data_IF_716972803227
#
_entry.id   IF_716972803227
#
_cell.length_a   1.000
_cell.length_b   1.000
_cell.length_c   1.000
_cell.angle_alpha   90.00
_cell.angle_beta   90.00
_cell.angle_gamma   90.00
#
_symmetry.space_group_name_H-M   'P 1'
#
loop_
_entity.id
_entity.type
_entity.pdbx_description
1 polymer ?
#
# COMPACT_ATOMS: atom_id res chain seq x y z
N UNK A 1 -5.31 -35.01 6.58
CA UNK A 1 -5.30 -34.64 7.86
C UNK A 1 -4.36 -33.79 8.33
N UNK A 2 -4.44 -32.28 8.56
CA UNK A 2 -3.87 -31.38 9.04
C UNK A 2 -4.45 -30.82 10.46
N UNK A 3 -3.51 -31.68 11.44
CA UNK A 3 -4.01 -30.66 12.81
C UNK A 3 -3.87 -29.11 13.01
N UNK A 4 -5.08 -28.41 12.87
CA UNK A 4 -4.98 -27.19 13.51
C UNK A 4 -4.81 -27.25 14.89
N UNK A 5 -3.72 -26.86 15.67
CA UNK A 5 -3.54 -26.82 16.75
C UNK A 5 -3.39 -25.18 17.16
N UNK A 6 -3.67 -25.20 17.89
CA UNK A 6 -3.69 -23.88 18.78
C UNK A 6 -3.88 -22.61 18.16
N UNK A 7 -5.25 -21.75 18.64
CA UNK A 7 -6.36 -20.37 18.10
C UNK A 7 -5.43 -19.23 17.65
N UNK A 8 -4.63 -19.31 16.82
CA UNK A 8 -3.42 -18.21 16.40
C UNK A 8 -4.49 -17.76 14.97
N UNK A 9 -5.19 -16.99 14.94
CA UNK A 9 -6.09 -16.10 13.81
C UNK A 9 -4.99 -16.47 12.59
N UNK A 10 -5.41 -17.66 11.56
CA UNK A 10 -4.73 -17.91 10.09
C UNK A 10 -4.67 -16.19 9.83
N UNK A 11 -3.73 -16.30 9.22
CA UNK A 11 -2.79 -15.19 8.57
C UNK A 11 -2.63 -15.71 6.88
N UNK A 12 -2.93 -14.37 5.87
CA UNK A 12 -2.42 -14.25 4.49
C UNK A 12 -1.77 -13.12 4.37
N UNK A 13 -0.66 -13.48 3.69
CA UNK A 13 0.21 -12.74 2.61
C UNK A 13 -0.52 -11.64 2.04
N UNK A 14 -0.35 -10.44 2.20
CA UNK A 14 -1.32 -9.35 1.13
C UNK A 14 0.01 -8.40 0.86
N UNK A 15 0.28 -8.39 -0.51
CA UNK A 15 0.89 -6.93 -0.94
C UNK A 15 0.10 -5.60 -0.58
N UNK A 16 0.96 -4.64 0.45
CA UNK A 16 0.17 -3.32 0.55
C UNK A 16 0.60 -2.21 -0.92
N UNK A 17 0.94 -2.80 -1.62
CA UNK A 17 1.39 -1.48 -2.61
C UNK A 17 1.54 -2.13 -4.08
N UNK A 18 0.40 -1.71 -5.13
CA UNK A 18 -0.22 -2.78 -6.70
C UNK A 18 -0.94 -1.72 -7.14
N UNK A 19 -1.07 -1.75 -8.53
CA UNK A 19 -1.03 -0.45 -9.57
C UNK A 19 -2.11 -1.52 -10.42
N UNK A 20 -2.90 -1.17 -11.26
CA UNK A 20 -3.21 -1.46 -12.21
C UNK A 20 -3.46 -0.39 -13.14
N UNK A 21 -3.52 -0.93 -14.83
CA UNK A 21 -3.39 0.36 -15.89
C UNK A 21 -5.03 0.92 -16.02
N UNK A 22 -5.75 0.27 -15.49
CA UNK A 22 -7.23 1.07 -15.55
C UNK A 22 -7.24 2.69 -14.93
N UNK A 23 -6.48 2.89 -13.80
CA UNK A 23 -5.98 4.12 -13.81
C UNK A 23 -4.57 4.22 -13.59
N UNK A 24 -3.20 4.12 -13.16
CA UNK A 24 -2.05 4.17 -13.18
C UNK A 24 -1.84 3.91 -14.51
N UNK A 25 -1.15 5.23 -14.83
CA UNK A 25 -0.66 5.20 -16.52
C UNK A 25 0.07 4.32 -16.43
N UNK A 26 1.41 4.30 -15.70
CA UNK A 26 2.46 3.45 -15.51
C UNK A 26 2.87 2.48 -15.70
N UNK A 27 1.51 1.64 -15.14
CA UNK A 27 0.91 0.63 -15.23
C UNK A 27 0.38 -0.07 -16.08
N UNK A 28 1.20 -1.33 -16.75
CA UNK A 28 1.12 -1.99 -17.80
C UNK A 28 0.00 -2.85 -18.19
N UNK A 29 -0.30 -3.18 -16.99
CA UNK A 29 -1.29 -4.52 -16.85
C UNK A 29 -2.75 -4.23 -16.19
N UNK A 30 -3.40 -5.14 -16.75
CA UNK A 30 -5.22 -4.74 -15.93
C UNK A 30 -5.42 -5.42 -14.64
N UNK A 31 -6.33 -5.34 -14.06
CA UNK A 31 -5.81 -5.52 -12.36
C UNK A 31 -6.40 -7.05 -12.18
N UNK A 32 -7.12 -7.78 -13.50
CA UNK A 32 -7.14 -8.71 -13.61
C UNK A 32 -5.36 -10.03 -13.61
N UNK A 33 -4.88 -9.43 -14.63
CA UNK A 33 -3.51 -9.89 -14.43
C UNK A 33 -2.69 -9.59 -13.13
N UNK A 34 -3.08 -8.56 -12.56
CA UNK A 34 -2.23 -8.55 -11.18
C UNK A 34 -2.74 -9.37 -10.35
N UNK A 35 -3.99 -9.38 -9.81
CA UNK A 35 -4.67 -10.62 -8.85
C UNK A 35 -4.39 -12.14 -9.53
N UNK A 36 -4.20 -12.77 -10.77
CA UNK A 36 -3.49 -13.61 -11.47
C UNK A 36 -1.94 -13.68 -10.95
N UNK A 37 -1.35 -12.43 -11.22
CA UNK A 37 -0.16 -12.88 -10.87
C UNK A 37 0.92 -12.84 -9.16
N UNK A 38 -0.73 -12.27 -8.40
CA UNK A 38 -0.53 -12.44 -6.78
C UNK A 38 -0.66 -13.80 -6.65
N UNK A 39 -1.87 -14.50 -7.15
CA UNK A 39 -2.55 -15.93 -6.78
C UNK A 39 -1.39 -16.96 -7.14
N UNK A 40 -0.37 -16.88 -8.64
CA UNK A 40 0.79 -17.14 -9.35
C UNK A 40 1.81 -17.63 -7.70
N UNK A 41 2.30 -16.26 -7.20
CA UNK A 41 3.06 -16.81 -6.89
C UNK A 41 2.79 -16.97 -5.10
N UNK A 42 1.57 -16.87 -4.57
CA UNK A 42 0.87 -17.76 -3.34
C UNK A 42 1.31 -16.21 -2.04
N UNK A 43 0.51 -15.04 -2.89
CA UNK A 43 -0.20 -13.81 -1.80
C UNK A 43 -1.80 -14.35 -1.79
N UNK A 44 -2.61 -14.07 -0.72
CA UNK A 44 -3.64 -13.86 -0.37
C UNK A 44 -4.40 -13.20 -0.50
N UNK A 45 -3.55 -12.15 -1.26
CA UNK A 45 -4.25 -10.48 -1.53
C UNK A 45 -3.40 -9.31 -2.15
N UNK A 46 -3.96 -8.29 -1.92
CA UNK A 46 -3.44 -7.19 -2.68
C UNK A 46 -4.35 -5.77 -2.09
N UNK A 47 -3.03 -4.86 -1.50
CA UNK A 47 -4.14 -3.10 -1.66
C UNK A 47 -4.02 -3.06 -3.09
N UNK A 48 -5.07 -2.65 -3.89
CA UNK A 48 -4.97 -1.37 -5.00
C UNK A 48 -5.04 -0.25 -4.18
N UNK A 49 -3.41 0.22 -4.71
CA UNK A 49 -3.28 1.43 -4.03
C UNK A 49 -2.79 2.73 -5.69
N UNK A 50 -3.73 2.78 -6.59
CA UNK A 50 -3.77 3.33 -7.80
C UNK A 50 -3.31 4.77 -7.47
N UNK A 51 -2.48 5.36 -8.60
CA UNK A 51 -2.03 6.48 -8.54
C UNK A 51 -3.09 7.46 -8.44
N UNK A 52 -3.24 8.88 -7.64
CA UNK A 52 -3.92 9.72 -6.98
C UNK A 52 -3.26 11.06 -7.69
N UNK A 53 -3.16 11.31 -9.02
CA UNK A 53 -2.52 12.44 -9.45
C UNK A 53 -3.14 13.17 -10.19
N UNK A 54 -2.43 14.75 -10.47
CA UNK A 54 -3.47 15.34 -11.47
C UNK A 54 -3.24 15.55 -12.78
N UNK A 55 -2.12 14.39 -13.55
CA UNK A 55 -1.71 14.37 -14.71
C UNK A 55 -2.88 13.23 -15.55
N UNK A 56 -3.47 12.53 -14.02
CA UNK A 56 -4.24 11.25 -14.59
C UNK A 56 -5.96 11.51 -14.77
N UNK A 57 -6.11 13.00 -14.73
CA UNK A 57 -7.36 13.59 -14.69
C UNK A 57 -7.74 13.99 -16.05
N UNK A 58 -6.72 14.02 -17.28
CA UNK A 58 -6.88 14.44 -18.34
C UNK A 58 -7.77 14.95 -18.88
N UNK A 59 -8.20 16.18 -18.31
CA UNK A 59 -8.85 17.67 -18.44
C UNK A 59 -10.48 17.36 -17.66
N UNK A 60 -10.66 15.84 -16.91
CA UNK A 60 -11.76 15.47 -16.40
C UNK A 60 -11.95 16.09 -15.15
N UNK A 61 -13.12 16.63 -14.85
CA UNK A 61 -13.20 17.16 -13.18
C UNK A 61 -13.24 16.14 -12.67
N UNK A 62 -12.69 16.29 -11.13
CA UNK A 62 -11.54 15.41 -9.98
C UNK A 62 -13.14 14.63 -9.56
N UNK A 63 -14.28 15.24 -9.55
CA UNK A 63 -15.10 13.88 -9.34
C UNK A 63 -15.82 12.79 -9.98
N UNK A 64 -15.41 13.01 -11.84
CA UNK A 64 -15.70 12.40 -12.52
C UNK A 64 -14.50 11.16 -12.41
N UNK A 65 -13.12 11.35 -12.04
CA UNK A 65 -11.89 10.95 -11.53
C UNK A 65 -11.57 10.04 -10.61
N UNK A 66 -12.54 10.65 -9.22
CA UNK A 66 -12.61 9.79 -8.09
C UNK A 66 -13.78 8.31 -8.85
N UNK A 67 -15.21 8.33 -9.50
CA UNK A 67 -16.19 7.60 -9.71
C UNK A 67 -15.11 6.61 -10.64
N UNK A 68 -14.26 6.86 -11.56
CA UNK A 68 -13.47 5.74 -12.33
C UNK A 68 -12.38 5.54 -11.33
N UNK A 69 -12.02 5.99 -10.48
CA UNK A 69 -10.89 5.08 -9.51
C UNK A 69 -11.45 4.02 -8.58
N UNK A 70 -13.31 4.77 -8.10
CA UNK A 70 -13.76 3.56 -7.30
C UNK A 70 -13.96 2.72 -8.28
N UNK A 71 -14.49 2.50 -9.78
CA UNK A 71 -15.07 1.71 -10.48
C UNK A 71 -14.07 0.72 -10.79
N UNK A 72 -12.91 1.07 -10.87
CA UNK A 72 -11.50 0.54 -11.12
C UNK A 72 -11.51 -0.54 -10.20
N UNK A 73 -11.14 -0.21 -8.57
CA UNK A 73 -11.55 -0.65 -7.54
C UNK A 73 -12.56 -1.84 -7.60
N UNK A 74 -13.86 -1.68 -7.58
CA UNK A 74 -14.93 -2.32 -7.73
C UNK A 74 -14.46 -3.77 -8.75
N UNK A 75 -14.26 -3.07 -9.58
CA UNK A 75 -14.28 -4.48 -10.70
C UNK A 75 -13.08 -5.51 -10.50
N UNK A 76 -11.77 -4.82 -9.97
CA UNK A 76 -10.53 -5.76 -9.45
C UNK A 76 -11.16 -6.19 -7.74
N UNK A 77 -11.97 -6.00 -7.58
CA UNK A 77 -12.56 -6.42 -6.02
C UNK A 77 -13.46 -7.78 -6.54
N UNK A 78 -14.61 -7.52 -7.27
CA UNK A 78 -14.94 -8.57 -7.60
C UNK A 78 -14.62 -9.73 -8.21
N UNK A 79 -13.48 -9.28 -8.80
CA UNK A 79 -12.48 -10.39 -9.57
C UNK A 79 -11.58 -11.28 -8.81
N UNK A 80 -11.12 -10.57 -7.81
CA UNK A 80 -10.32 -10.93 -6.42
C UNK A 80 -11.17 -12.02 -6.05
N UNK A 81 -12.57 -11.66 -5.28
CA UNK A 81 -13.26 -12.14 -4.59
C UNK A 81 -13.51 -13.72 -5.17
N UNK A 82 -13.86 -13.43 -6.54
CA UNK A 82 -14.56 -15.00 -7.82
C UNK A 82 -13.01 -15.67 -7.75
N UNK A 83 -11.88 -15.50 -7.45
CA UNK A 83 -10.55 -16.03 -7.75
C UNK A 83 -9.72 -16.24 -6.27
N UNK A 84 -10.51 -15.81 -5.15
CA UNK A 84 -10.11 -16.19 -4.00
C UNK A 84 -8.74 -15.27 -3.49
N UNK A 85 -8.95 -13.89 -3.68
CA UNK A 85 -7.76 -13.21 -3.59
C UNK A 85 -8.44 -11.90 -3.02
N UNK A 86 -8.01 -11.91 -1.81
CA UNK A 86 -8.35 -10.78 -1.00
C UNK A 86 -7.77 -8.89 -2.32
N UNK A 87 -8.92 -7.73 -2.30
CA UNK A 87 -8.44 -7.01 -3.12
C UNK A 87 -9.33 -5.95 -1.77
N UNK A 88 -7.84 -5.50 -1.27
CA UNK A 88 -8.06 -4.31 -0.16
C UNK A 88 -8.07 -2.77 -0.60
N UNK A 89 -8.95 -1.71 -0.31
CA UNK A 89 -8.75 -0.13 -0.90
C UNK A 89 -7.67 0.27 0.03
N UNK A 90 -6.71 0.85 -1.07
CA UNK A 90 -5.92 2.08 -0.36
C UNK A 90 -5.79 3.69 -2.07
N UNK A 91 -5.07 4.15 -1.52
CA UNK A 91 -4.54 4.87 -2.55
C UNK A 91 -3.35 5.56 -2.51
N UNK A 92 -2.39 5.74 -3.90
CA UNK A 92 -1.25 6.59 -3.46
C UNK A 92 -1.19 7.57 -4.27
N UNK A 93 -1.26 8.43 -3.16
CA UNK A 93 -0.99 10.37 -3.84
C UNK A 93 0.16 10.67 -4.14
N UNK A 94 0.36 11.18 -5.52
CA UNK A 94 1.72 12.02 -5.83
C UNK A 94 1.20 12.76 -5.26
N UNK A 95 1.87 13.73 -4.74
CA UNK A 95 1.93 15.35 -4.04
C UNK A 95 2.46 16.27 -5.09
N UNK A 96 2.08 17.38 -5.48
CA UNK A 96 2.05 18.14 -6.44
C UNK A 96 3.32 19.24 -5.62
N UNK A 97 4.41 19.54 -6.35
CA UNK A 97 5.86 20.50 -6.42
C UNK A 97 6.74 19.31 -5.60
N UNK A 98 6.38 18.00 -5.48
CA UNK A 98 7.81 16.81 -5.05
C UNK A 98 7.64 15.71 -6.15
N UNK A 99 8.58 16.01 -6.92
CA UNK A 99 9.55 15.23 -7.60
C UNK A 99 9.61 13.47 -6.84
N UNK A 100 9.00 12.73 -7.52
CA UNK A 100 8.86 11.39 -7.19
C UNK A 100 8.32 10.72 -5.62
N UNK A 101 7.96 12.16 -4.89
CA UNK A 101 7.45 11.88 -3.44
C UNK A 101 6.03 11.30 -3.47
N UNK A 102 5.77 10.04 -3.34
CA UNK A 102 4.28 9.29 -3.00
C UNK A 102 3.93 8.96 -1.79
N UNK A 103 2.43 9.44 -1.25
CA UNK A 103 1.91 8.54 -0.24
C UNK A 103 1.00 7.91 -0.13
N UNK A 104 1.01 6.18 0.44
CA UNK A 104 -0.06 5.77 0.64
C UNK A 104 -0.77 6.01 1.73
N UNK A 105 -1.90 5.88 1.48
CA UNK A 105 -3.14 5.73 1.89
C UNK A 105 -3.80 4.55 2.44
N UNK A 106 -4.27 4.17 3.96
CA UNK A 106 -5.08 2.97 4.18
C UNK A 106 -5.81 3.41 5.66
N UNK A 107 -6.94 2.53 5.85
CA UNK A 107 -7.98 2.35 6.26
C UNK A 107 -9.02 3.81 6.40
N UNK A 108 -9.21 4.83 4.66
CA UNK A 108 -9.83 5.69 4.90
C UNK A 108 -10.96 4.95 4.13
N UNK A 109 -12.40 5.16 4.41
CA UNK A 109 -13.65 4.96 3.04
C UNK A 109 -13.12 5.53 1.88
N UNK A 110 -14.02 4.90 0.78
CA UNK A 110 -14.19 5.48 -0.39
C UNK A 110 -15.00 6.61 -0.50
N UNK A 111 -15.70 7.14 0.52
CA UNK A 111 -15.99 8.61 0.40
C UNK A 111 -15.59 9.42 0.53
N UNK A 112 -13.96 8.80 1.00
CA UNK A 112 -12.63 9.79 1.41
C UNK A 112 -12.73 10.68 0.28
N UNK A 113 -12.33 9.78 -0.52
CA UNK A 113 -12.29 10.40 -1.87
C UNK A 113 -12.85 11.48 -3.03
N UNK A 114 -14.11 11.05 -2.73
CA UNK A 114 -15.41 11.90 -3.22
C UNK A 114 -15.41 13.45 -1.99
N UNK A 115 -14.84 13.52 -0.82
CA UNK A 115 -14.85 14.61 0.38
C UNK A 115 -13.15 15.09 -0.40
N UNK A 116 -12.11 14.44 -0.76
CA UNK A 116 -11.32 15.17 -0.65
C UNK A 116 -10.60 14.79 -2.78
N UNK A 117 -11.43 15.93 -3.33
CA UNK A 117 -11.54 15.38 -5.00
C UNK A 117 -9.94 15.71 -5.35
N UNK A 118 -9.23 16.75 -4.94
CA UNK A 118 -7.78 17.27 -5.00
C UNK A 118 -7.04 16.90 -4.27
N UNK A 119 -7.00 16.26 -3.62
CA UNK A 119 -6.15 15.25 -2.61
C UNK A 119 -4.52 15.38 -3.22
N UNK A 120 -4.55 15.71 -4.45
CA UNK A 120 -2.70 15.43 -5.02
C UNK A 120 -2.28 17.18 -5.19
N UNK A 121 -3.24 18.24 -4.36
CA UNK A 121 -3.12 19.41 -4.24
C UNK A 121 -2.16 19.70 -3.10
N UNK A 122 -3.05 18.98 -1.86
CA UNK A 122 -2.67 19.17 -0.82
C UNK A 122 -1.19 19.23 -0.06
N UNK A 123 -0.37 20.09 0.69
CA UNK A 123 0.37 19.91 1.65
C UNK A 123 0.85 18.81 1.96
N UNK A 124 1.58 18.49 2.73
CA UNK A 124 2.07 16.97 3.76
C UNK A 124 1.24 17.37 4.80
N UNK A 125 1.04 18.74 5.75
CA UNK A 125 0.37 19.04 6.47
C UNK A 125 -1.82 18.83 6.37
N UNK A 126 -1.54 19.10 4.77
CA UNK A 126 -3.20 18.87 4.90
C UNK A 126 -3.56 17.78 4.56
N UNK A 127 -2.62 16.78 3.67
CA UNK A 127 -2.86 15.60 3.71
C UNK A 127 -3.01 14.85 4.94
N UNK A 128 -1.99 15.06 5.99
CA UNK A 128 -1.71 13.96 6.89
C UNK A 128 -3.28 14.58 7.65
N UNK A 129 -3.37 16.09 7.96
CA UNK A 129 -4.81 16.32 9.03
C UNK A 129 -6.16 15.54 7.75
N UNK A 130 -6.32 15.36 6.94
CA UNK A 130 -7.46 14.96 6.50
C UNK A 130 -7.66 13.19 6.66
N UNK A 131 -6.05 12.47 6.65
CA UNK A 131 -6.05 11.54 6.33
C UNK A 131 -6.55 10.78 8.10
N UNK A 132 -6.14 11.44 8.81
CA UNK A 132 -6.23 11.60 10.60
C UNK A 132 -7.69 11.60 10.54
N UNK A 133 -8.20 12.62 10.23
CA UNK A 133 -9.59 12.89 10.76
C UNK A 133 -10.14 11.92 10.03
N UNK A 134 -10.32 10.78 9.23
CA UNK A 134 -10.97 10.25 8.21
C UNK A 134 -10.86 8.84 9.14
N UNK A 135 -9.86 8.52 9.69
CA UNK A 135 -9.26 7.19 10.95
C UNK A 135 -8.12 7.08 10.46
N UNK A 136 -7.57 7.14 8.73
CA UNK A 136 -7.04 6.48 8.49
C UNK A 136 -5.52 6.20 8.70
N UNK A 137 -4.43 5.90 7.93
CA UNK A 137 -2.85 6.10 8.32
C UNK A 137 -2.17 6.58 7.16
N UNK A 138 -1.03 7.70 7.52
CA UNK A 138 -0.47 8.20 5.89
C UNK A 138 0.74 7.38 6.13
N UNK A 139 1.69 6.92 5.03
CA UNK A 139 2.36 6.04 4.60
C UNK A 139 3.54 6.68 3.85
N UNK A 140 4.74 6.78 3.86
CA UNK A 140 5.37 7.51 2.87
C UNK A 140 5.87 6.14 1.89
N UNK A 141 5.91 6.11 0.83
CA UNK A 141 6.18 5.08 -0.19
C UNK A 141 7.25 5.36 0.01
N UNK A 142 8.36 4.05 -0.81
CA UNK A 142 9.15 3.58 -1.09
C UNK A 142 10.44 5.31 -1.03
N UNK A 143 10.82 5.45 0.41
CA UNK A 143 11.54 6.58 0.64
C UNK A 143 12.87 5.63 -0.07
N UNK A 144 13.76 7.07 -0.67
CA UNK A 144 14.96 7.05 -1.32
C UNK A 144 14.90 6.52 -2.63
N UNK A 145 13.83 5.98 -2.90
CA UNK A 145 13.69 6.02 -4.77
C UNK A 145 14.59 6.89 -5.79
N UNK A 146 15.29 6.76 -6.38
CA UNK A 146 15.58 7.75 -7.37
C UNK A 146 16.31 8.73 -6.94
N UNK A 147 16.83 9.03 -5.67
CA UNK A 147 17.55 9.97 -4.46
C UNK A 147 16.27 10.92 -3.77
N UNK A 148 14.72 10.17 -3.91
CA UNK A 148 13.72 11.02 -3.13
C UNK A 148 14.50 11.14 -1.40
N UNK A 149 13.76 11.98 -1.05
CA UNK A 149 13.94 12.47 0.27
C UNK A 149 13.00 11.54 1.25
N UNK A 150 12.99 11.57 2.58
CA UNK A 150 12.26 11.08 3.77
C UNK A 150 11.52 12.47 3.81
N UNK A 151 10.70 12.28 3.53
CA UNK A 151 9.40 14.05 4.18
C UNK A 151 9.51 13.69 5.67
N UNK A 152 8.31 14.82 6.43
CA UNK A 152 8.67 15.43 7.56
C UNK A 152 8.07 13.59 8.17
N UNK A 153 8.82 13.17 9.09
CA UNK A 153 7.94 12.23 10.12
C UNK A 153 7.10 12.23 11.06
N UNK A 154 7.10 13.36 11.25
CA UNK A 154 6.10 13.94 12.68
C UNK A 154 4.59 14.60 11.95
N UNK A 155 4.45 13.94 10.67
CA UNK A 155 3.67 14.65 9.36
C UNK A 155 3.20 13.44 8.95
N UNK A 156 3.30 12.11 9.23
CA UNK A 156 2.85 10.99 8.68
C UNK A 156 2.71 9.93 9.84
N UNK A 157 2.33 8.76 9.37
CA UNK A 157 1.94 7.16 10.17
C UNK A 157 3.88 6.24 10.22
N UNK A 158 4.44 6.41 9.03
CA UNK A 158 4.77 5.50 8.79
C UNK A 158 5.22 5.78 7.55
N UNK A 159 6.38 4.61 6.79
CA UNK A 159 7.20 4.38 6.12
C UNK A 159 6.91 2.98 5.35
N UNK A 160 7.26 2.59 4.27
CA UNK A 160 7.61 1.42 3.39
C UNK A 160 8.88 0.76 3.30
N UNK A 161 9.07 -0.30 3.40
CA UNK A 161 10.03 -1.13 2.58
C UNK A 161 9.46 -1.34 0.86
N UNK A 162 9.79 -0.92 0.40
CA UNK A 162 9.32 -1.35 -1.39
C UNK A 162 10.08 -2.64 -2.25
N UNK A 163 9.53 -3.56 -2.05
CA UNK A 163 10.39 -4.71 -3.15
C UNK A 163 10.59 -4.50 -4.30
N UNK A 164 10.12 -3.37 -4.74
CA UNK A 164 10.28 -3.06 -6.34
C UNK A 164 11.48 -3.19 -7.28
N UNK A 165 12.00 -4.62 -8.24
CA UNK A 165 12.71 -4.67 -8.32
C UNK A 165 13.84 -3.99 -9.42
N UNK A 166 12.90 -2.71 -10.05
CA UNK A 166 14.45 -1.60 -10.41
C UNK A 166 14.71 -0.57 -9.58
N UNK A 167 14.42 -0.68 -8.12
CA UNK A 167 15.06 0.42 -7.36
C UNK A 167 16.29 -0.45 -6.59
N UNK A 168 17.17 0.50 -6.28
CA UNK A 168 18.37 0.44 -6.14
C UNK A 168 18.76 -0.59 -4.94
N UNK A 169 17.42 -0.84 -3.78
CA UNK A 169 17.51 -1.63 -2.85
C UNK A 169 15.86 -1.55 -2.23
N UNK A 170 15.46 -2.61 -1.31
CA UNK A 170 14.87 -2.42 -0.65
C UNK A 170 14.88 -1.59 0.90
N UNK A 171 16.03 -1.39 1.26
CA UNK A 171 16.99 -0.05 2.17
C UNK A 171 15.76 -0.98 3.66
N UNK A 172 15.47 -2.03 3.40
CA UNK A 172 14.66 -2.49 4.68
C UNK A 172 15.62 -2.53 6.50
N UNK A 173 16.67 -2.36 6.68
CA UNK A 173 17.19 -2.13 7.81
C UNK A 173 17.40 -0.91 8.00
N UNK A 174 17.36 -0.22 7.25
CA UNK A 174 17.55 1.81 7.26
C UNK A 174 15.67 2.43 7.27
N UNK A 175 15.13 1.68 6.38
CA UNK A 175 13.50 1.80 6.79
C UNK A 175 13.09 1.70 8.34
N UNK A 176 13.67 0.40 8.64
CA UNK A 176 13.60 -0.30 10.09
C UNK A 176 14.06 0.78 11.82
N UNK A 177 15.58 1.16 10.81
CA UNK A 177 16.10 1.76 11.80
C UNK A 177 15.32 3.73 12.01
N UNK A 178 14.55 4.09 11.43
CA UNK A 178 14.12 5.63 10.88
C UNK A 178 12.87 5.15 11.53
N UNK A 179 12.52 3.89 11.57
CA UNK A 179 10.67 3.49 12.07
C UNK A 179 10.78 3.76 13.54
N UNK A 180 11.97 2.83 14.13
CA UNK A 180 12.30 3.06 15.04
C UNK A 180 12.59 4.31 16.24
N UNK A 181 13.48 5.01 15.64
CA UNK A 181 13.77 5.88 15.85
C UNK A 181 12.59 7.35 15.96
N UNK A 182 11.81 7.59 14.93
CA UNK A 182 10.64 8.38 14.69
C UNK A 182 9.24 7.66 15.21
N UNK A 183 9.05 6.39 15.92
CA UNK A 183 8.37 6.03 16.36
C UNK A 183 7.36 5.65 15.11
N UNK A 184 7.49 5.35 14.22
CA UNK A 184 6.55 5.30 12.36
C UNK A 184 6.19 3.79 12.68
N UNK A 185 4.99 3.43 12.38
CA UNK A 185 4.69 2.07 11.50
C UNK A 185 5.64 1.92 9.83
N UNK A 186 5.52 0.40 10.09
CA UNK A 186 6.96 -0.12 9.07
C UNK A 186 5.70 -0.76 8.23
N UNK A 187 5.77 -0.75 6.98
CA UNK A 187 4.91 -1.59 6.09
C UNK A 187 5.73 -2.12 4.93
N UNK A 188 5.23 -2.95 4.42
CA UNK A 188 6.13 -3.48 3.17
C UNK A 188 5.21 -3.87 1.95
N UNK A 189 5.25 -3.44 0.52
CA UNK A 189 4.57 -3.72 -0.63
C UNK A 189 5.79 -4.10 -1.83
N UNK A 190 5.33 -4.14 -2.90
CA UNK A 190 5.83 -4.35 -4.24
C UNK A 190 5.99 -3.35 -5.23
N UNK A 191 5.11 -2.57 -5.12
CA UNK A 191 4.72 -1.56 -5.85
C UNK A 191 4.45 -1.78 -7.49
N UNK A 192 4.12 -2.94 -7.79
CA UNK A 192 3.95 -3.82 -8.62
C UNK A 192 3.00 -2.99 -10.15
N UNK A 193 3.84 -2.83 -11.31
CA UNK A 193 3.41 -2.19 -12.31
C UNK A 193 3.52 -3.17 -13.82
N UNK A 194 4.10 -4.04 -14.03
CA UNK A 194 4.45 -4.91 -14.90
C UNK A 194 4.29 -6.65 -14.68
N UNK A 195 3.87 -7.34 -15.67
CA UNK A 195 4.25 -8.44 -15.93
C UNK A 195 5.10 -8.99 -15.81
N UNK A 196 6.49 -8.51 -16.37
CA UNK A 196 8.03 -8.92 -16.42
C UNK A 196 8.72 -9.24 -14.86
N UNK A 197 7.90 -8.61 -14.18
CA UNK A 197 8.21 -9.24 -12.39
C UNK A 197 6.85 -9.20 -11.66
N UNK A 198 7.48 -10.06 -10.39
CA UNK A 198 6.72 -9.93 -9.21
C UNK A 198 6.81 -9.98 -8.07
N UNK A 199 7.45 -9.43 -7.12
CA UNK A 199 8.21 -9.62 -5.91
C UNK A 199 7.49 -10.71 -4.62
N UNK A 200 7.82 -11.59 -4.66
CA UNK A 200 7.21 -11.94 -3.09
C UNK A 200 7.01 -10.99 -2.04
N UNK A 201 6.57 -10.35 -1.54
CA UNK A 201 6.56 -9.36 -0.63
C UNK A 201 4.74 -8.57 -0.24
N UNK A 202 5.06 -8.47 1.51
CA UNK A 202 4.34 -7.71 1.94
C UNK A 202 3.89 -7.87 3.17
N UNK A 203 2.62 -7.86 3.57
CA UNK A 203 2.39 -8.49 4.90
C UNK A 203 1.70 -9.62 5.19
N UNK A 204 1.99 -10.05 6.47
CA UNK A 204 1.01 -11.00 6.88
C UNK A 204 0.09 -10.21 7.51
N UNK A 205 -1.67 -10.36 7.22
CA UNK A 205 -2.75 -9.70 8.16
C UNK A 205 -3.75 -10.90 8.43
N UNK A 206 -4.69 -10.56 9.43
CA UNK A 206 -5.33 -11.68 9.72
C UNK A 206 -6.40 -11.89 8.88
N UNK A 207 -7.10 -13.11 8.35
CA UNK A 207 -8.20 -13.17 7.47
C UNK A 207 -9.17 -12.07 7.87
N UNK A 208 -9.64 -11.48 8.81
CA UNK A 208 -10.59 -10.76 9.47
C UNK A 208 -10.46 -9.30 8.50
N UNK A 209 -8.94 -9.05 8.13
CA UNK A 209 -9.00 -8.08 7.32
C UNK A 209 -9.27 -7.88 6.35
N UNK A 210 -10.56 -7.79 5.73
CA UNK A 210 -10.80 -7.51 4.45
C UNK A 210 -11.22 -6.39 3.66
N UNK A 211 -11.16 -5.09 4.70
CA UNK A 211 -11.49 -4.18 4.11
C UNK A 211 -10.30 -3.09 4.05
N UNK A 212 -10.38 -2.20 3.42
CA UNK A 212 -9.72 -0.42 3.81
C UNK A 212 -9.38 -0.36 5.09
N UNK A 213 -10.55 -0.17 5.57
CA UNK A 213 -10.72 0.05 6.87
C UNK A 213 -10.18 -0.59 8.10
N UNK A 214 -10.34 -1.76 8.00
CA UNK A 214 -9.97 -3.52 8.77
C UNK A 214 -8.68 -3.18 8.76
N UNK A 215 -8.19 -3.06 7.53
CA UNK A 215 -6.07 -2.80 7.45
C UNK A 215 -5.68 -1.71 8.19
N UNK A 216 -6.24 -0.48 7.95
CA UNK A 216 -6.14 1.11 8.77
C UNK A 216 -6.02 0.59 10.42
N UNK A 217 -7.33 -0.32 10.99
CA UNK A 217 -7.13 -0.25 12.26
C UNK A 217 -6.49 -1.34 12.67
N UNK A 218 -6.26 -2.31 11.76
CA UNK A 218 -4.82 -3.20 12.47
C UNK A 218 -3.36 -2.58 12.37
N UNK A 219 -3.39 -2.37 11.23
CA UNK A 219 -1.97 -1.27 11.17
C UNK A 219 -1.54 -0.46 12.63
N UNK A 220 -2.58 0.61 13.16
CA UNK A 220 -2.97 1.13 14.19
C UNK A 220 -2.69 0.55 15.64
N UNK A 221 -3.45 -0.72 15.59
CA UNK A 221 -3.82 -1.26 17.03
C UNK A 221 -2.38 -2.91 17.04
N UNK A 222 -2.05 -3.32 15.79
CA UNK A 222 -1.09 -4.11 16.01
C UNK A 222 -0.31 -3.97 17.05
N UNK A 223 0.20 -4.95 18.05
CA UNK A 223 1.62 -4.92 18.54
C UNK A 223 2.95 -5.53 18.33
N UNK A 224 2.47 -5.81 17.06
CA UNK A 224 3.59 -6.86 16.10
C UNK A 224 2.99 -6.44 14.84
N UNK A 225 3.65 -6.16 13.34
CA UNK A 225 3.87 -6.56 12.24
C UNK A 225 4.91 -7.58 11.83
N UNK A 226 4.07 -8.25 11.04
CA UNK A 226 5.10 -9.41 10.60
C UNK A 226 5.15 -9.19 8.75
N UNK A 227 5.86 -9.14 8.19
CA UNK A 227 6.88 -8.51 6.93
C UNK A 227 7.41 -9.62 6.08
N UNK A 228 7.00 -10.47 5.27
CA UNK A 228 7.12 -10.75 3.79
C UNK A 228 8.53 -9.64 2.93
N UNK A 229 9.78 -9.67 3.05
CA UNK A 229 10.29 -9.12 2.19
C UNK A 229 11.15 -9.87 1.51
N UNK A 230 11.16 -9.76 -0.07
CA UNK A 230 12.31 -9.86 -1.28
C UNK A 230 13.20 -8.81 -1.73
N UNK A 231 14.67 -9.16 -1.39
CA UNK A 231 15.62 -7.81 -2.02
C UNK A 231 15.01 -8.02 -3.50
N UNK A 232 15.70 -6.58 -4.04
CA UNK A 232 15.43 -6.61 -5.22
C UNK A 232 16.65 -7.27 -6.32
N UNK A 233 17.38 -7.80 -5.91
CA UNK A 233 17.92 -9.13 -6.83
C UNK A 233 16.88 -10.41 -6.76
N UNK A 234 15.80 -10.24 -6.35
CA UNK A 234 15.40 -11.55 -6.61
C UNK A 234 15.43 -12.83 -5.48
N UNK A 235 16.13 -12.37 -4.14
CA UNK A 235 17.15 -13.68 -3.74
C UNK A 235 15.83 -14.34 -2.81
N UNK A 236 16.00 -15.32 -2.12
CA UNK A 236 14.81 -15.86 -0.98
C UNK A 236 14.47 -14.91 -0.76
N UNK A 237 12.81 -14.42 -0.50
CA UNK A 237 11.99 -13.79 0.68
C UNK A 237 12.30 -14.30 1.85
N UNK A 238 12.49 -13.50 3.18
CA UNK A 238 12.68 -13.95 4.09
C UNK A 238 11.61 -12.52 4.98
N UNK A 239 11.16 -13.23 6.17
CA UNK A 239 10.22 -12.45 6.93
C UNK A 239 11.25 -11.34 7.89
N UNK A 240 10.17 -10.32 8.01
CA UNK A 240 10.61 -9.34 8.99
C UNK A 240 9.71 -8.89 9.98
N UNK A 241 10.38 -8.60 11.48
CA UNK A 241 9.19 -8.98 12.51
C UNK A 241 9.33 -7.46 12.92
N UNK A 242 8.75 -6.53 13.15
CA UNK A 242 8.46 -5.01 13.74
C UNK A 242 7.48 -4.99 15.15
N UNK A 243 7.73 -4.27 16.19
CA UNK A 243 7.26 -3.90 16.98
C UNK A 243 7.40 -2.35 16.57
N UNK A 244 5.78 -1.65 16.10
CA UNK A 244 5.72 0.04 16.42
C UNK A 244 5.86 0.08 17.79
N UNK A 245 6.47 1.22 18.31
CA UNK A 245 7.18 2.06 19.25
C UNK A 245 5.34 2.62 19.37
N UNK A 246 4.80 2.35 20.05
CA UNK A 246 3.04 3.27 20.15
C UNK A 246 3.54 4.71 20.89
N UNK A 247 3.25 5.71 20.45
CA UNK A 247 3.52 7.00 21.04
C UNK A 247 2.27 7.15 21.84
N UNK A 248 2.39 7.12 22.90
CA UNK A 248 1.74 7.04 24.16
C UNK A 248 0.97 8.69 24.42
#
# INVERSE_FOLDING_TARGET
MNQRENGEASLGLIDLHAHSSGISRCCRIPAETVIEEARRIGLDGIVLTNHYQKKDLKGREPLEYVARYLEEFHRARAYGEANGIRVLYGIEVTMEGFKLVHMLIYGVSEDFLCAHPTLYEYSQEELYRAVKAAGGVLIQAHPYRRGDSLMDTALMDGIEISCHPLYEGTHCEEMRRIAERDGLLLTCGGDYHADTYRPKCGMYLPDSVTTGEALGAYLKEADTLRMCVQEVDGSTPFDVIYRPARKR
#
